data_IF_411274395210
#
_entry.id   IF_411274395210
#
_cell.length_a   1.000
_cell.length_b   1.000
_cell.length_c   1.000
_cell.angle_alpha   90.00
_cell.angle_beta   90.00
_cell.angle_gamma   90.00
#
_symmetry.space_group_name_H-M   'P 1'
#
loop_
_entity.id
_entity.type
_entity.pdbx_description
1 polymer ?
#
# COMPACT_ATOMS: atom_id res chain seq x y z
N UNK A 1 5.98 14.12 -7.26
CA UNK A 1 6.00 15.59 -6.92
C UNK A 1 6.22 16.49 -5.96
N UNK A 2 6.96 17.06 -5.40
CA UNK A 2 7.36 17.77 -4.05
C UNK A 2 7.91 19.25 -4.26
N UNK A 3 7.15 19.74 -5.08
CA UNK A 3 7.37 21.31 -5.62
C UNK A 3 8.74 21.89 -5.76
N UNK A 4 9.12 23.03 -5.75
CA UNK A 4 10.45 23.69 -6.62
C UNK A 4 10.87 24.62 -5.78
N UNK A 5 12.13 25.12 -5.66
CA UNK A 5 13.07 26.02 -5.32
C UNK A 5 12.56 26.01 -3.71
N UNK A 6 12.16 27.65 -2.95
CA UNK A 6 12.49 27.45 -1.53
C UNK A 6 11.11 26.91 -0.78
N UNK A 7 10.11 26.38 -1.53
CA UNK A 7 9.37 25.98 -1.06
C UNK A 7 8.78 24.10 -1.48
N UNK A 8 10.11 23.51 -1.85
CA UNK A 8 9.74 22.24 -2.16
C UNK A 8 9.81 21.50 -0.94
N UNK A 9 9.03 19.94 -0.78
CA UNK A 9 8.52 19.95 0.51
C UNK A 9 9.56 19.05 1.33
N UNK A 10 10.33 19.30 2.58
CA UNK A 10 11.28 19.31 3.26
C UNK A 10 11.11 17.80 3.44
N UNK A 11 10.03 16.98 3.64
CA UNK A 11 10.19 15.35 3.53
C UNK A 11 10.07 14.80 2.60
N UNK A 12 10.49 15.09 1.70
CA UNK A 12 10.66 14.53 0.36
C UNK A 12 11.59 13.50 0.52
N UNK A 13 12.89 13.14 1.02
CA UNK A 13 14.03 12.49 1.47
C UNK A 13 13.18 11.66 2.28
N UNK A 14 12.36 11.40 3.52
CA UNK A 14 12.18 10.84 4.41
C UNK A 14 10.99 10.19 3.69
N UNK A 15 9.89 10.73 2.99
CA UNK A 15 9.02 10.12 2.51
C UNK A 15 9.76 8.60 0.85
N UNK A 16 10.31 9.36 0.53
CA UNK A 16 11.26 8.54 -0.49
C UNK A 16 11.43 7.15 0.04
N UNK A 17 12.37 7.35 0.95
CA UNK A 17 12.89 6.37 1.97
C UNK A 17 11.99 5.57 2.43
N UNK A 18 11.33 6.06 3.20
CA UNK A 18 10.43 5.22 3.88
C UNK A 18 9.03 4.65 3.18
N UNK A 19 9.01 5.18 2.17
CA UNK A 19 7.65 4.81 1.27
C UNK A 19 8.76 3.62 0.57
N UNK A 20 9.84 3.48 -0.12
CA UNK A 20 10.64 2.08 -0.40
C UNK A 20 10.74 1.36 0.43
N UNK A 21 11.23 1.45 1.72
CA UNK A 21 10.60 0.45 2.39
C UNK A 21 9.90 -0.68 3.24
N UNK A 22 8.56 0.44 3.14
CA UNK A 22 7.23 0.00 2.88
C UNK A 22 7.09 -0.86 1.94
N UNK A 23 7.01 -0.83 0.40
CA UNK A 23 6.84 -1.23 -0.54
C UNK A 23 7.90 -2.38 -0.93
N UNK A 24 9.18 -2.26 -0.35
CA UNK A 24 9.99 -3.52 -0.43
C UNK A 24 9.35 -4.81 0.45
N UNK A 25 9.06 -3.84 1.47
CA UNK A 25 8.38 -5.31 2.61
C UNK A 25 7.40 -5.93 2.31
N UNK A 26 6.61 -5.11 2.05
CA UNK A 26 5.00 -5.30 1.03
C UNK A 26 5.76 -6.94 0.05
N UNK A 27 5.96 -6.26 -0.96
CA UNK A 27 6.21 -7.28 -1.99
C UNK A 27 7.37 -8.37 -1.66
N UNK A 28 8.34 -8.38 -0.57
CA UNK A 28 8.61 -9.50 0.23
C UNK A 28 7.91 -10.25 0.68
N UNK A 29 6.41 -9.86 1.45
CA UNK A 29 5.94 -10.55 2.51
C UNK A 29 4.75 -10.85 1.89
N UNK A 30 3.62 -10.66 0.80
CA UNK A 30 2.27 -9.97 0.80
C UNK A 30 1.96 -10.45 -0.77
N UNK A 31 1.06 -11.41 -1.43
CA UNK A 31 0.83 -11.33 -2.43
C UNK A 31 -0.76 -10.38 -2.72
N UNK A 32 -0.68 -9.51 -3.23
CA UNK A 32 -1.96 -8.12 -3.79
C UNK A 32 -2.64 -8.77 -5.07
N UNK A 33 -3.94 -9.04 -4.91
CA UNK A 33 -4.63 -9.20 -6.40
C UNK A 33 -5.58 -8.32 -5.78
N UNK A 34 -6.96 -8.12 -7.17
CA UNK A 34 -8.17 -8.45 -7.01
C UNK A 34 -9.20 -8.64 -6.23
N UNK A 35 -9.79 -8.50 -5.68
CA UNK A 35 -10.97 -8.68 -5.00
C UNK A 35 -11.47 -9.89 -5.72
N UNK A 36 -12.09 -11.15 -5.46
CA UNK A 36 -13.07 -12.09 -6.34
C UNK A 36 -14.44 -11.80 -5.79
N UNK A 37 -15.33 -11.86 -6.15
CA UNK A 37 -16.64 -12.34 -5.73
C UNK A 37 -17.32 -13.22 -5.45
N UNK A 38 -18.14 -14.03 -5.19
CA UNK A 38 -19.19 -15.14 -4.93
C UNK A 38 -19.10 -16.44 -5.21
N UNK A 39 -19.07 -15.93 -6.72
CA UNK A 39 -18.58 -16.61 -7.78
C UNK A 39 -17.47 -17.19 -8.55
N UNK A 40 -16.39 -16.51 -7.55
CA UNK A 40 -14.96 -16.66 -7.62
C UNK A 40 -14.12 -15.43 -8.74
N UNK A 41 -15.07 -14.38 -10.16
CA UNK A 41 -14.71 -13.78 -10.92
C UNK A 41 -13.94 -12.98 -10.12
N UNK A 42 -12.91 -11.91 -10.62
CA UNK A 42 -11.92 -10.90 -10.57
C UNK A 42 -13.21 -9.61 -10.72
N UNK A 43 -13.15 -8.46 -9.48
CA UNK A 43 -13.83 -7.87 -9.36
C UNK A 43 -12.96 -6.25 -9.92
N UNK A 44 -12.76 -5.69 -10.88
CA UNK A 44 -11.70 -4.41 -11.07
C UNK A 44 -12.26 -3.27 -10.00
N UNK A 45 -11.33 -2.95 -9.48
CA UNK A 45 -11.49 -1.56 -8.69
C UNK A 45 -11.95 -0.47 -9.60
N UNK A 46 -12.84 0.30 -9.21
CA UNK A 46 -13.39 1.06 -9.32
C UNK A 46 -12.19 2.45 -9.27
N UNK A 47 -11.46 3.11 -10.14
CA UNK A 47 -10.54 4.06 -10.05
C UNK A 47 -11.13 5.92 -9.84
N UNK A 48 -11.92 6.03 -8.90
CA UNK A 48 -13.12 7.01 -8.84
C UNK A 48 -12.20 7.90 -7.75
N UNK A 49 -11.85 9.38 -8.12
CA UNK A 49 -11.40 10.25 -6.95
C UNK A 49 -12.38 12.00 -6.53
N UNK A 50 -12.55 11.55 -5.29
CA UNK A 50 -13.63 12.41 -5.25
C UNK A 50 -13.07 13.74 -4.81
N UNK A 51 -12.02 13.96 -4.05
CA UNK A 51 -10.77 15.01 -3.87
C UNK A 51 -9.80 15.99 -4.80
N UNK A 52 -10.25 17.14 -5.21
CA UNK A 52 -9.49 17.83 -6.37
C UNK A 52 -8.23 18.01 -6.16
N UNK A 53 -7.57 17.83 -4.47
CA UNK A 53 -6.41 18.94 -4.13
C UNK A 53 -5.33 17.02 -4.00
N UNK A 54 -5.77 15.76 -3.09
CA UNK A 54 -5.01 14.71 -3.12
C UNK A 54 -5.89 13.70 -4.11
N UNK A 55 -5.20 12.99 -4.56
CA UNK A 55 -5.11 11.63 -5.54
C UNK A 55 -5.62 11.04 -4.95
N UNK A 56 -6.06 10.55 -3.71
CA UNK A 56 -6.54 9.70 -3.11
C UNK A 56 -7.52 8.69 -3.56
N UNK A 57 -8.18 7.55 -4.41
CA UNK A 57 -8.81 6.93 -4.61
C UNK A 57 -9.60 6.58 -3.31
N UNK A 58 -11.12 6.38 -4.07
CA UNK A 58 -12.24 5.65 -2.93
C UNK A 58 -11.85 4.49 -2.52
N UNK A 59 -12.52 3.95 -1.15
CA UNK A 59 -11.51 2.88 -0.86
C UNK A 59 -12.07 1.04 -2.18
N UNK A 60 -11.57 0.60 -2.30
CA UNK A 60 -11.50 -0.83 -3.15
C UNK A 60 -12.18 -1.44 -2.53
N UNK A 61 -12.06 -2.89 -2.94
CA UNK A 61 -11.87 -4.27 -2.26
C UNK A 61 -10.52 -4.98 -3.47
N UNK A 62 -10.02 -5.20 -2.32
CA UNK A 62 -8.38 -6.16 -2.70
C UNK A 62 -8.37 -7.01 -1.83
N UNK A 63 -7.40 -8.46 -2.50
CA UNK A 63 -7.12 -9.10 -1.51
C UNK A 63 -5.55 -9.38 -1.08
N UNK A 64 -5.25 -9.50 -0.10
CA UNK A 64 -4.12 -9.23 0.43
C UNK A 64 -3.58 -10.38 1.08
N UNK A 65 -2.60 -11.22 0.84
CA UNK A 65 -2.63 -12.51 1.63
C UNK A 65 -0.90 -12.48 1.51
N UNK A 66 -0.56 -13.09 2.97
CA UNK A 66 1.14 -13.43 3.38
C UNK A 66 1.25 -14.53 2.28
N UNK A 67 2.63 -14.25 1.67
CA UNK A 67 3.16 -15.44 0.46
C UNK A 67 3.58 -16.63 1.45
N UNK A 68 3.46 -16.91 2.07
CA UNK A 68 4.13 -18.33 3.02
C UNK A 68 3.95 -17.79 4.73
N UNK A 69 3.87 -18.89 5.99
CA UNK A 69 4.01 -18.91 6.54
C UNK A 69 4.62 -18.43 7.84
N UNK A 70 6.11 -18.29 7.06
CA UNK A 70 7.00 -17.46 7.41
C UNK A 70 6.63 -16.15 6.89
N UNK A 71 6.34 -15.46 5.95
CA UNK A 71 5.61 -14.37 6.01
C UNK A 71 5.14 -13.97 7.07
N UNK A 72 4.29 -14.49 7.21
CA UNK A 72 2.93 -14.44 8.34
C UNK A 72 3.48 -14.34 9.79
N UNK A 73 4.22 -14.92 9.66
CA UNK A 73 4.78 -14.76 11.15
C UNK A 73 5.70 -13.53 11.50
N UNK A 74 6.71 -13.19 10.38
CA UNK A 74 7.74 -11.94 10.32
C UNK A 74 6.41 -10.70 10.20
N UNK A 75 5.03 -10.94 9.15
CA UNK A 75 4.12 -10.12 9.70
C UNK A 75 3.57 -9.12 11.09
N UNK A 76 3.17 -10.39 11.82
CA UNK A 76 2.62 -10.47 13.10
C UNK A 76 3.82 -9.94 13.55
N UNK A 77 4.92 -10.05 13.69
CA UNK A 77 6.18 -10.41 14.80
C UNK A 77 6.12 -8.51 14.34
N UNK A 78 6.20 -7.94 13.07
CA UNK A 78 6.46 -6.44 13.13
C UNK A 78 5.26 -5.67 13.75
N UNK A 79 3.88 -6.43 13.86
CA UNK A 79 2.83 -5.91 14.10
C UNK A 79 2.93 -5.47 15.64
N UNK A 80 2.91 -6.57 16.59
CA UNK A 80 3.62 -6.45 17.45
C UNK A 80 4.56 -5.77 18.43
N UNK A 81 5.29 -5.69 17.49
CA UNK A 81 6.51 -4.79 17.73
C UNK A 81 5.89 -3.00 17.71
N UNK A 82 5.16 -3.11 16.85
CA UNK A 82 4.83 -1.57 16.48
C UNK A 82 3.44 -0.99 17.63
N UNK A 83 2.79 -1.98 18.38
CA UNK A 83 1.62 -1.89 19.32
C UNK A 83 2.52 -0.95 20.64
#
# INVERSE_FOLDING_TARGET
MFGFGRRRCPGMHLIEQSLWIVMASMVATLDISKARDAAGCEVEPEVQFDNPVFRTPRPFRCDIRPRSEQALRLVRQAADAAA
#
